data_IF_138236779882
#
_entry.id   IF_138236779882
#
_cell.length_a   1.000
_cell.length_b   1.000
_cell.length_c   1.000
_cell.angle_alpha   90.00
_cell.angle_beta   90.00
_cell.angle_gamma   90.00
#
_symmetry.space_group_name_H-M   'P 1'
#
loop_
_entity.id
_entity.type
_entity.pdbx_description
1 polymer ?
#
# COMPACT_ATOMS: atom_id res chain seq x y z
N UNK A 1 3.80 7.35 -72.60
CA UNK A 1 2.45 6.43 -72.48
C UNK A 1 2.28 6.97 -71.17
N UNK A 2 1.03 7.78 -71.12
CA UNK A 2 -0.04 8.04 -70.16
C UNK A 2 -0.70 7.29 -69.29
N UNK A 3 -0.59 6.87 -68.41
CA UNK A 3 -1.03 6.28 -67.33
C UNK A 3 -2.67 6.20 -67.61
N UNK A 4 -3.78 5.23 -68.17
CA UNK A 4 -5.50 5.88 -67.83
C UNK A 4 -5.23 6.23 -66.01
N UNK A 5 -6.14 7.29 -66.10
CA UNK A 5 -6.49 7.42 -64.58
C UNK A 5 -7.60 6.98 -63.68
N UNK A 6 -8.64 5.80 -64.84
CA UNK A 6 -9.31 4.90 -64.16
C UNK A 6 -8.50 3.88 -63.79
N UNK A 7 -7.15 3.75 -64.15
CA UNK A 7 -6.27 2.44 -63.47
C UNK A 7 -5.65 2.73 -62.96
N UNK A 8 -5.46 4.14 -62.28
CA UNK A 8 -4.62 4.20 -60.99
C UNK A 8 -5.88 4.82 -59.56
N UNK A 9 -6.82 4.95 -60.29
CA UNK A 9 -7.82 5.02 -59.14
C UNK A 9 -8.55 3.65 -58.68
N UNK A 10 -8.32 2.67 -59.27
CA UNK A 10 -8.69 1.33 -59.09
C UNK A 10 -7.34 0.43 -58.27
N UNK A 11 -6.24 0.65 -58.65
CA UNK A 11 -5.14 0.40 -57.75
C UNK A 11 -4.97 0.98 -56.60
N UNK A 12 -4.99 2.02 -56.17
CA UNK A 12 -5.39 3.31 -55.52
C UNK A 12 -6.46 2.43 -54.54
N UNK A 13 -8.01 1.59 -54.87
CA UNK A 13 -8.60 1.21 -54.09
C UNK A 13 -8.30 -0.05 -53.42
N UNK A 14 -7.80 -0.47 -54.43
CA UNK A 14 -7.19 -1.76 -53.37
C UNK A 14 -5.61 -2.21 -52.67
N UNK A 15 -5.03 -0.72 -53.11
CA UNK A 15 -3.71 -0.80 -52.26
C UNK A 15 -4.07 -0.51 -50.79
N UNK A 16 -4.46 0.86 -50.70
CA UNK A 16 -5.21 0.94 -49.59
C UNK A 16 -5.29 0.18 -48.19
N UNK A 17 -6.84 -0.85 -48.29
CA UNK A 17 -6.61 -1.75 -47.37
C UNK A 17 -5.46 -2.80 -47.44
N UNK A 18 -4.90 -2.42 -48.35
CA UNK A 18 -3.65 -3.48 -48.13
C UNK A 18 -2.61 -3.15 -47.55
N UNK A 19 -2.04 -1.65 -47.55
CA UNK A 19 -1.35 -0.56 -46.94
C UNK A 19 -1.76 -0.75 -45.08
N UNK A 20 -3.11 -0.37 -45.30
CA UNK A 20 -4.20 -0.42 -43.76
C UNK A 20 -3.97 -1.37 -43.06
N UNK A 21 -4.00 -3.20 -43.70
CA UNK A 21 -4.07 -4.04 -43.25
C UNK A 21 -2.72 -4.37 -42.92
N UNK A 22 -1.30 -3.79 -43.93
CA UNK A 22 0.45 -4.27 -43.28
C UNK A 22 0.60 -3.22 -42.55
N UNK A 23 0.25 -2.25 -42.03
CA UNK A 23 0.41 -1.38 -40.74
C UNK A 23 -0.23 -1.82 -39.90
N UNK A 24 -1.31 -2.56 -39.68
CA UNK A 24 -2.44 -2.69 -38.72
C UNK A 24 -1.29 -3.81 -38.09
N UNK A 25 -0.86 -4.78 -39.23
CA UNK A 25 -0.20 -6.15 -38.41
C UNK A 25 1.20 -5.39 -37.88
N UNK A 26 1.85 -4.96 -38.76
CA UNK A 26 3.15 -4.35 -38.10
C UNK A 26 2.83 -3.88 -36.68
N UNK A 27 2.19 -2.83 -36.15
CA UNK A 27 1.96 -1.89 -34.80
C UNK A 27 1.07 -2.66 -33.99
N UNK A 28 0.55 -3.72 -34.40
CA UNK A 28 -0.39 -4.79 -33.51
C UNK A 28 0.89 -5.15 -32.73
N UNK A 29 1.81 -5.79 -32.59
CA UNK A 29 2.40 -5.73 -31.38
C UNK A 29 2.89 -5.03 -30.50
N UNK A 30 3.14 -3.54 -31.05
CA UNK A 30 3.63 -2.26 -30.26
C UNK A 30 2.34 -1.68 -29.71
N UNK A 31 1.18 -1.94 -30.14
CA UNK A 31 -0.50 -1.52 -29.63
C UNK A 31 -0.34 -2.25 -28.48
N UNK A 32 -0.55 -3.76 -28.59
CA UNK A 32 -0.64 -5.12 -27.33
C UNK A 32 0.60 -4.55 -26.53
N UNK A 33 2.05 -4.24 -26.88
CA UNK A 33 3.01 -3.41 -25.75
C UNK A 33 2.52 -2.38 -25.07
N UNK A 34 2.00 -1.65 -25.40
CA UNK A 34 1.81 -0.36 -24.99
C UNK A 34 0.23 -0.92 -24.05
N UNK A 35 -0.78 -1.05 -24.55
CA UNK A 35 -1.63 -1.29 -23.91
C UNK A 35 -1.40 -2.88 -22.77
N UNK A 36 -1.22 -3.10 -23.01
CA UNK A 36 0.07 -4.43 -21.79
C UNK A 36 0.51 -3.65 -20.39
N UNK A 37 1.53 -2.59 -20.88
CA UNK A 37 2.43 -1.80 -19.80
C UNK A 37 1.43 -0.43 -19.34
N UNK A 38 0.53 -0.40 -19.80
CA UNK A 38 -0.37 0.89 -19.70
C UNK A 38 -1.65 -0.32 -19.30
N UNK A 39 -1.83 -1.23 -18.97
CA UNK A 39 -1.77 -2.06 -17.60
C UNK A 39 -1.77 -0.70 -15.99
N UNK A 40 -2.55 0.36 -15.99
CA UNK A 40 -2.49 0.96 -15.26
C UNK A 40 -3.64 0.19 -14.39
N UNK A 41 -2.73 0.64 -13.24
CA UNK A 41 -3.40 -0.85 -11.71
C UNK A 41 -4.15 0.45 -11.50
N UNK A 42 -4.88 0.63 -11.12
CA UNK A 42 -6.27 1.77 -10.07
C UNK A 42 -6.10 1.28 -9.25
N UNK A 43 -5.33 1.37 -7.38
CA UNK A 43 -5.22 1.12 -6.29
C UNK A 43 -6.56 2.52 -5.48
N UNK A 44 -7.45 1.64 -4.98
CA UNK A 44 -8.20 2.89 -3.87
C UNK A 44 -7.86 2.61 -2.64
N UNK A 45 -7.12 3.90 -1.77
CA UNK A 45 -7.19 3.71 -0.73
C UNK A 45 -7.75 4.80 0.13
N UNK A 46 -8.70 4.28 0.85
CA UNK A 46 -9.64 5.57 1.02
C UNK A 46 -10.34 6.24 -0.09
N UNK A 47 -10.50 7.59 0.21
CA UNK A 47 -10.95 8.93 -1.12
C UNK A 47 -10.13 9.17 -2.81
N UNK A 48 -8.64 8.50 -2.47
CA UNK A 48 -7.82 8.80 -3.19
C UNK A 48 -7.96 7.59 -4.06
N UNK A 49 -7.88 7.78 -5.80
CA UNK A 49 -7.41 6.94 -6.90
C UNK A 49 -5.71 7.18 -7.11
N UNK A 50 -5.39 6.64 -6.91
CA UNK A 50 -3.97 6.33 -7.50
C UNK A 50 -3.52 5.53 -9.07
N UNK A 51 -3.85 6.10 -10.17
CA UNK A 51 -3.69 5.36 -11.15
C UNK A 51 -1.88 5.06 -11.34
N UNK A 52 -1.38 3.81 -11.08
CA UNK A 52 -0.07 3.72 -10.91
C UNK A 52 0.61 2.90 -12.17
N UNK A 53 1.45 2.58 -13.04
CA UNK A 53 1.53 1.69 -13.72
C UNK A 53 2.44 0.27 -12.93
N UNK A 54 2.13 -0.23 -13.61
CA UNK A 54 2.98 -2.06 -13.28
C UNK A 54 4.25 -1.81 -12.16
N UNK A 55 4.80 -1.14 -13.18
CA UNK A 55 6.31 -0.59 -12.36
C UNK A 55 6.57 -0.11 -11.72
N UNK A 56 5.82 1.13 -11.67
CA UNK A 56 6.20 1.76 -10.10
C UNK A 56 5.35 1.11 -9.13
N UNK A 57 4.50 0.25 -9.15
CA UNK A 57 3.80 -0.91 -8.44
C UNK A 57 5.19 -1.66 -7.67
N UNK A 58 5.94 -2.56 -8.54
CA UNK A 58 7.26 -3.25 -8.54
C UNK A 58 8.28 -2.38 -7.83
N UNK A 59 8.32 -1.38 -8.48
CA UNK A 59 9.56 -0.43 -7.51
C UNK A 59 9.22 -0.01 -6.40
N UNK A 60 8.41 1.11 -6.01
CA UNK A 60 7.84 1.63 -4.90
C UNK A 60 7.13 1.00 -4.54
N UNK A 61 6.06 0.94 -4.40
CA UNK A 61 4.71 -0.49 -3.71
C UNK A 61 5.42 -1.43 -2.89
N UNK A 62 5.65 -2.55 -3.48
CA UNK A 62 6.18 -3.65 -2.71
C UNK A 62 7.57 -3.77 -1.83
N UNK A 63 8.39 -2.86 -2.09
CA UNK A 63 9.21 -2.83 -1.15
C UNK A 63 8.91 -2.30 0.28
N UNK A 64 7.69 -1.19 -0.40
CA UNK A 64 7.17 -0.48 1.34
C UNK A 64 6.36 -1.79 2.25
N UNK A 65 5.65 -2.49 1.15
CA UNK A 65 5.10 -3.48 1.30
C UNK A 65 5.80 -4.51 2.49
N UNK A 66 6.68 -4.87 1.61
CA UNK A 66 7.48 -5.90 2.59
C UNK A 66 8.30 -5.35 3.80
N UNK A 67 8.89 -4.18 3.70
CA UNK A 67 9.46 -3.18 5.33
C UNK A 67 7.95 -3.70 6.32
N UNK A 68 6.41 -3.28 5.53
CA UNK A 68 5.45 -3.45 6.29
C UNK A 68 5.37 -4.82 7.06
N UNK A 69 5.35 -5.81 6.41
CA UNK A 69 5.30 -6.89 6.72
C UNK A 69 6.39 -7.45 7.91
N UNK A 70 7.58 -7.37 7.84
CA UNK A 70 8.55 -7.57 8.15
C UNK A 70 8.57 -6.91 9.70
N UNK A 71 8.42 -5.44 9.64
CA UNK A 71 7.93 -4.55 11.10
C UNK A 71 6.65 -5.30 11.85
N UNK A 72 5.75 -6.05 11.05
CA UNK A 72 4.51 -6.30 12.03
C UNK A 72 5.19 -7.90 12.61
N UNK A 73 6.22 -8.49 11.66
CA UNK A 73 6.34 -10.08 11.94
C UNK A 73 7.37 -10.17 13.54
N UNK A 74 7.97 -8.89 13.37
CA UNK A 74 8.72 -8.33 14.92
C UNK A 74 8.20 -8.01 15.98
N UNK A 75 6.67 -7.97 15.63
CA UNK A 75 6.16 -8.06 17.36
C UNK A 75 5.38 -9.39 17.35
N UNK A 76 5.21 -9.27 18.96
CA UNK A 76 4.46 -10.44 19.28
C UNK A 76 3.31 -10.25 19.57
N UNK A 77 2.17 -11.05 20.26
CA UNK A 77 1.17 -10.84 19.96
C UNK A 77 0.50 -9.75 20.81
N UNK A 78 0.69 -9.53 22.32
CA UNK A 78 0.99 -8.41 22.94
C UNK A 78 0.99 -7.50 22.60
N UNK A 79 2.58 -7.18 22.03
CA UNK A 79 2.27 -5.72 21.20
C UNK A 79 1.62 -5.23 19.82
N UNK A 80 1.00 -6.49 19.31
CA UNK A 80 0.09 -5.99 18.33
C UNK A 80 -1.23 -5.67 18.89
N UNK A 81 -1.62 -6.32 19.97
CA UNK A 81 -3.12 -6.03 20.48
C UNK A 81 -2.93 -4.55 20.73
N UNK A 82 -1.68 -4.13 21.63
CA UNK A 82 -1.16 -2.99 22.28
C UNK A 82 -1.64 -1.83 21.01
N UNK A 83 -0.63 -2.05 20.01
CA UNK A 83 -0.97 -1.51 19.31
C UNK A 83 -2.08 -1.16 18.25
N UNK A 84 -3.01 -2.21 18.15
CA UNK A 84 -4.41 -1.87 17.49
C UNK A 84 -5.33 -0.76 18.69
N UNK A 85 -5.10 -1.16 20.12
CA UNK A 85 -5.72 -0.53 20.83
C UNK A 85 -5.58 0.90 20.74
N UNK A 86 -4.71 1.17 20.81
CA UNK A 86 -3.45 2.19 20.58
C UNK A 86 -3.99 3.30 19.24
N UNK A 87 -3.73 2.75 17.73
CA UNK A 87 -4.21 2.87 16.76
C UNK A 87 -6.14 3.03 16.53
N UNK A 88 -6.85 1.80 17.04
CA UNK A 88 -8.65 2.34 16.91
C UNK A 88 -8.80 3.63 18.19
N UNK A 89 -7.91 3.65 19.42
CA UNK A 89 -8.63 4.70 20.46
C UNK A 89 -7.99 6.40 19.28
N UNK A 90 -7.22 6.34 18.45
CA UNK A 90 -6.63 7.52 17.62
C UNK A 90 -7.90 7.99 16.74
N UNK A 91 -7.13 6.99 15.80
CA UNK A 91 -8.04 6.83 14.85
C UNK A 91 -9.81 6.05 14.37
N UNK A 92 -10.14 5.60 15.28
CA UNK A 92 -11.41 5.05 15.42
C UNK A 92 -12.54 5.60 16.37
N UNK A 93 -11.86 6.00 17.34
CA UNK A 93 -12.43 6.79 18.08
C UNK A 93 -12.21 8.36 18.08
N UNK A 94 -11.44 9.07 17.70
CA UNK A 94 -11.06 9.74 17.81
C UNK A 94 -10.21 10.26 19.37
N UNK A 95 -9.71 9.99 20.49
CA UNK A 95 -9.55 9.78 21.62
C UNK A 95 -7.87 9.97 21.14
N UNK A 96 -7.21 10.99 21.94
CA UNK A 96 -5.85 10.82 22.44
C UNK A 96 -5.53 9.86 23.54
N UNK A 97 -4.82 9.10 23.22
CA UNK A 97 -3.73 8.08 24.00
C UNK A 97 -2.67 8.88 24.84
N UNK A 98 -2.68 9.07 26.46
CA UNK A 98 -1.83 9.66 27.26
C UNK A 98 -1.34 8.71 28.02
N UNK A 99 -0.25 9.37 28.21
CA UNK A 99 0.78 8.34 29.02
C UNK A 99 0.15 8.34 30.64
N UNK A 100 -0.55 7.36 31.54
CA UNK A 100 -1.06 7.60 32.43
C UNK A 100 -0.06 8.03 33.53
N UNK A 101 -0.54 8.21 34.68
CA UNK A 101 0.57 8.06 36.10
C UNK A 101 0.87 7.48 36.52
N UNK A 102 0.54 5.78 36.43
CA UNK A 102 0.61 4.87 36.65
C UNK A 102 2.27 4.42 35.65
N UNK A 103 2.67 5.10 34.64
CA UNK A 103 3.43 4.57 33.80
C UNK A 103 5.00 4.64 34.14
N UNK A 104 5.54 3.95 34.52
CA UNK A 104 6.87 3.59 34.96
C UNK A 104 7.96 3.32 34.04
N UNK A 105 9.13 3.85 33.60
CA UNK A 105 10.08 3.50 33.06
C UNK A 105 10.73 2.03 33.18
N UNK A 106 11.14 1.46 31.75
CA UNK A 106 11.30 -0.03 31.94
C UNK A 106 10.50 -0.84 32.90
N UNK A 107 9.20 -0.36 32.59
CA UNK A 107 8.34 -1.79 33.16
C UNK A 107 7.72 -1.94 31.34
N UNK A 108 7.26 -3.18 31.53
CA UNK A 108 7.18 -4.33 30.92
C UNK A 108 6.26 -3.41 29.72
N UNK A 109 4.61 -2.23 30.05
CA UNK A 109 4.44 -1.64 28.83
C UNK A 109 5.48 -0.39 27.95
N UNK A 110 6.36 0.12 29.00
CA UNK A 110 7.44 0.76 28.54
C UNK A 110 8.27 -0.03 27.51
N UNK A 111 8.58 -1.35 27.55
CA UNK A 111 9.44 -2.26 27.02
C UNK A 111 8.48 -2.09 25.51
N UNK A 112 7.55 -2.61 25.51
CA UNK A 112 6.26 -2.84 23.78
C UNK A 112 6.07 -1.45 23.71
N UNK A 113 6.18 0.13 24.09
CA UNK A 113 6.44 0.92 23.61
C UNK A 113 7.37 1.39 22.58
N UNK A 114 8.31 0.87 23.25
CA UNK A 114 9.99 0.88 22.87
C UNK A 114 9.42 0.27 21.61
N UNK A 115 9.32 -1.09 21.54
CA UNK A 115 9.70 -2.23 20.53
C UNK A 115 8.65 -1.66 19.23
N UNK A 116 7.59 -1.31 19.77
CA UNK A 116 6.67 -0.40 18.61
C UNK A 116 7.33 0.88 18.15
N UNK A 117 7.75 1.99 19.20
CA UNK A 117 8.56 3.02 18.16
C UNK A 117 9.95 2.41 17.42
N UNK A 118 10.33 1.43 17.77
CA UNK A 118 11.42 1.32 16.68
C UNK A 118 11.22 0.41 15.33
N UNK A 119 10.07 -0.27 15.41
CA UNK A 119 9.30 -0.28 14.18
C UNK A 119 8.26 0.87 13.04
N UNK A 120 9.09 1.89 14.22
CA UNK A 120 8.25 3.33 13.65
C UNK A 120 6.99 2.94 13.61
N UNK A 121 6.21 2.44 14.49
CA UNK A 121 4.17 2.45 14.80
C UNK A 121 4.02 3.85 15.14
N UNK A 122 4.35 3.91 16.58
CA UNK A 122 4.18 4.95 17.66
C UNK A 122 5.45 5.95 17.53
N UNK A 123 5.28 7.26 18.68
CA UNK A 123 5.83 7.85 19.06
C UNK A 123 5.51 8.55 20.29
N UNK A 124 5.92 9.22 21.26
CA UNK A 124 5.60 10.39 21.98
C UNK A 124 5.21 11.38 21.29
N UNK A 125 3.97 12.55 21.44
CA UNK A 125 4.26 13.54 20.67
C UNK A 125 5.01 14.54 21.01
N UNK A 126 5.86 15.13 19.77
CA UNK A 126 6.78 16.09 19.67
C UNK A 126 7.89 14.92 19.33
N UNK A 127 8.05 14.11 19.66
CA UNK A 127 9.40 13.14 19.96
C UNK A 127 10.01 13.23 21.77
N UNK A 128 11.30 12.72 21.80
CA UNK A 128 11.49 12.75 22.90
C UNK A 128 11.67 11.26 23.82
N UNK A 129 11.75 11.64 25.05
CA UNK A 129 11.69 10.31 25.89
C UNK A 129 9.90 10.21 26.46
N UNK A 130 9.90 9.03 26.68
CA UNK A 130 8.50 9.06 27.41
C UNK A 130 8.66 8.83 28.75
N UNK A 131 7.42 9.79 29.18
CA UNK A 131 7.28 10.60 30.38
C UNK A 131 5.28 10.29 30.82
N UNK A 132 5.12 10.23 31.98
CA UNK A 132 4.20 10.46 31.85
C UNK A 132 3.18 11.70 31.78
N UNK A 133 1.64 11.64 31.24
CA UNK A 133 1.00 12.92 30.58
C UNK A 133 1.60 13.01 29.26
N UNK A 134 2.74 12.40 29.00
CA UNK A 134 3.26 12.97 27.42
C UNK A 134 1.61 11.71 26.36
N UNK A 135 1.32 12.60 26.19
CA UNK A 135 -0.21 12.35 24.48
C UNK A 135 1.15 10.93 23.43
N UNK A 136 0.81 9.94 23.17
CA UNK A 136 1.04 9.22 22.67
C UNK A 136 0.74 9.08 20.89
N UNK A 137 1.78 9.06 19.48
CA UNK A 137 1.19 9.60 17.81
C UNK A 137 1.73 8.18 17.47
N UNK A 138 0.86 8.02 16.49
CA UNK A 138 1.08 7.30 15.47
C UNK A 138 1.90 7.41 14.53
N UNK A 139 2.73 7.05 14.10
CA UNK A 139 3.07 7.37 12.53
C UNK A 139 2.43 6.89 11.18
N UNK A 140 2.79 7.70 10.48
CA UNK A 140 2.48 7.43 8.57
C UNK A 140 2.09 6.23 8.77
N UNK A 141 3.89 5.20 9.19
CA UNK A 141 3.60 4.03 8.57
C UNK A 141 2.95 2.73 9.66
N UNK A 142 2.80 3.39 10.46
CA UNK A 142 1.65 3.08 11.78
C UNK A 142 0.20 2.71 11.12
N UNK A 143 0.05 3.59 10.77
CA UNK A 143 -1.08 3.75 9.38
C UNK A 143 -1.56 3.36 8.86
N UNK A 144 -0.67 3.28 7.94
CA UNK A 144 -0.64 1.88 6.98
C UNK A 144 -0.72 0.75 7.65
N UNK A 145 0.41 0.31 8.53
CA UNK A 145 -0.04 -0.62 9.23
C UNK A 145 -1.42 -1.21 9.72
N UNK A 146 -2.21 -0.40 10.46
CA UNK A 146 -3.29 -0.37 11.26
C UNK A 146 -3.81 -0.91 10.20
N UNK A 147 -4.33 0.04 8.72
CA UNK A 147 -5.01 -0.52 7.79
C UNK A 147 -5.20 -0.96 6.94
N UNK A 148 -3.60 -1.70 6.43
CA UNK A 148 -3.40 -2.78 5.52
C UNK A 148 -3.29 -4.26 5.79
N UNK A 149 -3.07 -4.27 7.54
CA UNK A 149 -2.61 -5.18 8.04
C UNK A 149 -3.24 -5.62 9.37
N UNK A 150 -4.60 -5.37 9.12
CA UNK A 150 -5.52 -5.24 10.66
C UNK A 150 -5.79 -6.99 10.63
N UNK A 151 -5.22 -7.35 9.43
CA UNK A 151 -5.94 -9.03 9.90
C UNK A 151 -4.81 -9.76 10.94
N UNK A 152 -3.52 -9.48 10.57
CA UNK A 152 -2.15 -9.93 10.84
C UNK A 152 -2.22 -8.99 12.43
N UNK A 153 -3.00 -7.85 12.74
CA UNK A 153 -2.69 -7.42 13.69
C UNK A 153 -3.44 -8.28 14.72
N UNK A 154 -4.68 -7.83 14.50
CA UNK A 154 -5.98 -9.11 15.41
C UNK A 154 -5.20 -10.14 15.50
N UNK A 155 -4.42 -10.87 16.81
CA UNK A 155 -3.88 -11.77 17.15
C UNK A 155 -4.85 -13.22 16.95
N UNK A 156 -4.42 -14.10 16.17
CA UNK A 156 -5.94 -15.33 16.19
C UNK A 156 -6.20 -15.84 17.88
N UNK A 157 -6.43 -15.19 18.35
CA UNK A 157 -6.97 -15.81 20.08
C UNK A 157 -8.22 -16.70 19.57
N UNK A 158 -8.56 -16.36 18.44
CA UNK A 158 -9.96 -17.64 17.96
C UNK A 158 -9.43 -19.02 18.20
N UNK A 159 -8.40 -19.48 18.00
CA UNK A 159 -8.25 -21.02 18.22
C UNK A 159 -7.44 -21.65 19.97
N UNK A 160 -8.09 -20.38 21.06
CA UNK A 160 -7.57 -21.29 22.15
C UNK A 160 -9.26 -21.16 22.92
N UNK A 161 -10.38 -20.84 22.23
CA UNK A 161 -11.67 -20.93 22.70
C UNK A 161 -12.37 -22.02 22.39
N UNK A 162 -12.06 -23.08 21.45
CA UNK A 162 -12.43 -23.80 20.83
C UNK A 162 -12.00 -25.31 21.08
N UNK A 163 -10.71 -25.59 22.04
CA UNK A 163 -10.28 -26.33 22.62
C UNK A 163 -10.64 -26.21 23.85
N UNK A 164 -11.86 -26.06 24.47
CA UNK A 164 -11.85 -26.45 26.55
C UNK A 164 -13.43 -26.67 25.99
#
# INVERSE_FOLDING_TARGET
MEADPKLIEAIANILWPIIVMVIAIMLFPLIRKIILNASEIKFKVGDYEFTATKQTIEVLIKPVLNELDDAVSILNDRQKELFLEIYNNIYVHEEEVILSQSFERDSEYHKDLRVLRNVNFVRPYLGGKWNIGKRIEVKNFGVLAGRLKAKELKSRNNNAQHSA
#
